data_IF_748455414724
#
_entry.id   IF_748455414724
#
_cell.length_a   1.000
_cell.length_b   1.000
_cell.length_c   1.000
_cell.angle_alpha   90.00
_cell.angle_beta   90.00
_cell.angle_gamma   90.00
#
_symmetry.space_group_name_H-M   'P 1'
#
loop_
_entity.id
_entity.type
_entity.pdbx_description
1 polymer ?
#
# COMPACT_ATOMS: atom_id res chain seq x y z
N UNK A 1 5.98 -15.31 -2.17
CA UNK A 1 5.29 -14.26 -2.64
C UNK A 1 4.21 -15.04 -2.51
N UNK A 2 3.37 -14.32 -2.04
CA UNK A 2 1.93 -14.77 -2.13
C UNK A 2 1.09 -13.35 -2.93
N UNK A 3 0.80 -14.17 -3.97
CA UNK A 3 -0.01 -13.17 -4.56
C UNK A 3 -1.31 -12.34 -4.71
N UNK A 4 -1.36 -11.24 -4.59
CA UNK A 4 -2.53 -10.36 -4.09
C UNK A 4 -3.48 -10.94 -4.35
N UNK A 5 -4.58 -11.01 -3.85
CA UNK A 5 -5.56 -11.57 -3.92
C UNK A 5 -6.60 -10.30 -4.89
N UNK A 6 -7.07 -10.71 -5.96
CA UNK A 6 -7.61 -9.62 -6.83
C UNK A 6 -8.86 -9.03 -6.06
N UNK A 7 -9.02 -7.67 -6.66
CA UNK A 7 -9.80 -6.66 -5.37
C UNK A 7 -11.02 -6.74 -5.78
N UNK A 8 -11.77 -7.66 -6.67
CA UNK A 8 -12.59 -8.18 -6.52
C UNK A 8 -13.28 -9.24 -5.51
N UNK A 9 -12.70 -10.00 -5.28
CA UNK A 9 -12.45 -11.45 -4.23
C UNK A 9 -12.68 -10.56 -2.51
N UNK A 10 -11.97 -9.23 -2.76
CA UNK A 10 -12.32 -9.17 -1.35
C UNK A 10 -13.38 -8.28 -0.94
N UNK A 11 -13.62 -7.62 -1.94
CA UNK A 11 -15.59 -6.75 -2.10
C UNK A 11 -15.98 -7.77 -2.45
N UNK A 12 -16.30 -8.52 -2.51
CA UNK A 12 -17.26 -9.93 -2.61
C UNK A 12 -17.49 -10.29 -1.04
N UNK A 13 -16.04 -10.37 -0.31
CA UNK A 13 -16.27 -11.47 0.39
C UNK A 13 -17.10 -10.61 1.32
N UNK A 14 -16.76 -8.94 1.70
CA UNK A 14 -17.10 -8.26 2.51
C UNK A 14 -18.73 -8.07 2.25
N UNK A 15 -19.03 -8.32 0.81
CA UNK A 15 -20.53 -7.79 0.79
C UNK A 15 -21.55 -9.20 1.20
N UNK A 16 -20.57 -10.29 1.06
CA UNK A 16 -21.06 -11.67 1.84
C UNK A 16 -21.46 -12.14 2.80
N UNK A 17 -20.32 -10.74 4.10
CA UNK A 17 -20.51 -11.03 5.26
C UNK A 17 -21.32 -10.41 5.75
N UNK A 18 -21.54 -8.95 4.97
CA UNK A 18 -22.54 -8.34 5.46
C UNK A 18 -23.94 -8.53 5.32
N UNK A 19 -24.18 -9.87 4.47
CA UNK A 19 -25.29 -10.10 4.12
C UNK A 19 -25.67 -11.34 4.89
N UNK A 20 -24.81 -12.33 5.18
CA UNK A 20 -24.54 -13.21 6.37
C UNK A 20 -25.25 -12.46 7.25
N UNK A 21 -24.51 -11.45 7.92
CA UNK A 21 -24.84 -10.92 9.33
C UNK A 21 -26.61 -10.41 9.06
N UNK A 22 -27.03 -9.81 7.80
CA UNK A 22 -28.79 -9.32 8.13
C UNK A 22 -29.60 -10.99 7.81
N UNK A 23 -29.30 -11.54 7.26
CA UNK A 23 -29.67 -12.69 6.99
C UNK A 23 -29.68 -13.48 8.40
N UNK A 24 -28.59 -13.80 8.79
CA UNK A 24 -28.74 -14.53 10.35
C UNK A 24 -29.90 -13.63 11.22
N UNK A 25 -29.53 -12.28 11.29
CA UNK A 25 -30.18 -11.31 12.29
C UNK A 25 -32.08 -11.62 11.64
N UNK A 26 -32.47 -11.63 10.70
CA UNK A 26 -33.49 -11.48 10.66
C UNK A 26 -34.20 -13.08 10.46
N UNK A 27 -33.07 -13.83 10.05
CA UNK A 27 -33.43 -15.49 10.55
C UNK A 27 -34.18 -15.50 11.86
N UNK A 28 -33.08 -14.96 12.68
CA UNK A 28 -33.50 -15.13 14.20
C UNK A 28 -34.24 -14.39 14.79
N UNK A 29 -35.07 -13.67 13.95
CA UNK A 29 -35.95 -11.99 14.55
C UNK A 29 -37.55 -13.39 14.01
N UNK A 30 -37.42 -14.05 12.84
CA UNK A 30 -38.69 -14.83 12.65
C UNK A 30 -38.57 -16.20 13.05
N UNK A 31 -37.38 -16.31 13.81
CA UNK A 31 -37.64 -18.04 14.66
C UNK A 31 -37.88 -17.62 16.08
N UNK A 32 -37.73 -16.64 16.71
CA UNK A 32 -38.27 -16.39 18.09
C UNK A 32 -39.68 -16.19 18.38
N UNK A 33 -40.73 -16.32 17.69
CA UNK A 33 -41.52 -16.43 17.67
C UNK A 33 -42.29 -17.68 17.99
N UNK A 34 -41.43 -18.54 17.16
CA UNK A 34 -41.81 -20.28 17.28
C UNK A 34 -41.49 -21.08 18.66
N UNK A 35 -40.20 -20.68 19.02
CA UNK A 35 -39.20 -21.21 20.45
C UNK A 35 -39.85 -20.68 21.81
N UNK A 36 -40.28 -19.08 21.16
CA UNK A 36 -41.24 -18.77 22.29
C UNK A 36 -42.31 -18.77 23.18
N UNK A 37 -43.18 -19.50 22.43
CA UNK A 37 -44.27 -20.12 22.84
C UNK A 37 -44.17 -21.70 22.97
N UNK A 38 -43.05 -22.55 22.68
CA UNK A 38 -42.75 -23.88 23.07
C UNK A 38 -41.90 -23.80 24.72
N UNK A 39 -41.29 -23.02 24.54
CA UNK A 39 -40.20 -22.97 25.84
C UNK A 39 -40.70 -22.32 27.03
N UNK A 40 -41.67 -21.14 27.17
CA UNK A 40 -42.08 -20.14 28.20
C UNK A 40 -43.53 -21.07 28.72
N UNK A 41 -44.13 -21.95 27.77
CA UNK A 41 -45.74 -22.10 28.21
C UNK A 41 -45.75 -23.66 27.95
N UNK A 42 -46.45 -24.38 28.46
CA UNK A 42 -47.18 -25.63 28.52
C UNK A 42 -48.38 -25.62 26.96
N UNK A 43 -48.58 -24.35 26.59
CA UNK A 43 -49.77 -24.68 25.25
C UNK A 43 -49.49 -25.23 24.70
N UNK A 44 -50.57 -25.96 23.67
CA UNK A 44 -50.70 -26.67 22.55
C UNK A 44 -49.95 -25.39 21.33
N UNK A 45 -49.31 -25.96 20.58
CA UNK A 45 -48.64 -25.18 18.90
C UNK A 45 -49.35 -24.55 18.39
N UNK A 46 -49.87 -23.60 18.83
CA UNK A 46 -50.94 -22.66 17.68
C UNK A 46 -50.01 -22.07 16.92
N UNK A 47 -50.12 -22.37 15.39
CA UNK A 47 -50.42 -21.90 13.89
C UNK A 47 -50.51 -20.28 14.05
N UNK A 48 -51.50 -20.09 14.41
CA UNK A 48 -51.78 -18.69 14.78
C UNK A 48 -51.66 -17.84 15.04
N UNK A 49 -50.65 -18.27 16.25
CA UNK A 49 -49.96 -17.09 16.89
C UNK A 49 -48.79 -16.82 16.44
N UNK A 50 -48.12 -17.89 15.79
CA UNK A 50 -46.84 -17.31 14.72
C UNK A 50 -47.38 -16.89 13.59
N UNK A 51 -48.13 -16.55 13.05
CA UNK A 51 -49.01 -16.17 11.88
C UNK A 51 -48.91 -14.57 12.29
N UNK A 52 -49.40 -14.37 13.50
CA UNK A 52 -49.77 -12.62 13.99
C UNK A 52 -48.68 -12.42 14.73
N UNK A 53 -47.02 -13.17 14.95
CA UNK A 53 -46.22 -12.63 15.74
C UNK A 53 -45.36 -11.94 14.34
N UNK A 54 -45.61 -13.17 13.08
CA UNK A 54 -44.80 -12.19 11.39
C UNK A 54 -45.56 -11.50 10.69
N UNK A 55 -46.69 -11.08 11.38
CA UNK A 55 -47.43 -9.82 10.37
C UNK A 55 -47.06 -8.66 11.39
N UNK A 56 -46.55 -8.88 12.90
CA UNK A 56 -46.70 -7.69 13.43
C UNK A 56 -44.57 -7.08 13.07
N UNK A 57 -44.08 -8.22 12.78
CA UNK A 57 -42.59 -7.86 12.23
C UNK A 57 -42.42 -7.48 10.60
N UNK A 58 -43.22 -8.14 9.76
CA UNK A 58 -43.30 -7.73 8.13
C UNK A 58 -43.37 -6.47 8.01
N UNK A 59 -44.00 -5.26 8.31
CA UNK A 59 -43.52 -3.78 8.31
C UNK A 59 -41.95 -3.51 8.13
N UNK A 60 -41.56 -3.85 9.20
CA UNK A 60 -40.22 -3.57 9.09
C UNK A 60 -39.21 -4.22 8.51
N UNK A 61 -39.50 -5.41 8.61
CA UNK A 61 -38.73 -6.27 7.45
C UNK A 61 -38.85 -5.57 5.94
N UNK A 62 -39.90 -5.08 5.44
CA UNK A 62 -40.15 -4.20 4.05
C UNK A 62 -38.98 -3.11 4.55
N UNK A 63 -39.76 -1.88 5.60
CA UNK A 63 -39.06 -0.71 5.48
C UNK A 63 -37.18 -1.21 5.24
N UNK A 64 -37.12 -2.15 6.03
CA UNK A 64 -35.36 -2.62 6.34
C UNK A 64 -34.67 -2.97 4.56
N UNK A 65 -35.76 -3.58 4.15
CA UNK A 65 -35.21 -3.84 2.78
C UNK A 65 -35.07 -2.84 1.61
N UNK A 66 -36.21 -1.80 1.77
CA UNK A 66 -36.25 -0.91 0.75
C UNK A 66 -34.96 -0.06 1.29
N UNK A 67 -35.00 0.01 2.85
CA UNK A 67 -33.84 1.09 3.39
C UNK A 67 -32.44 0.79 2.62
N UNK A 68 -32.30 -0.76 2.83
CA UNK A 68 -30.76 -1.36 3.07
C UNK A 68 -30.35 -1.19 1.15
N UNK A 69 -31.55 -1.86 0.60
CA UNK A 69 -31.09 -2.06 -0.52
C UNK A 69 -31.05 -1.23 -1.70
N UNK A 70 -32.00 0.55 -1.71
CA UNK A 70 -32.13 1.59 -2.16
C UNK A 70 -31.45 2.59 -1.60
N UNK A 71 -31.90 2.94 -0.68
CA UNK A 71 -31.97 4.39 0.23
C UNK A 71 -30.44 4.41 0.40
N UNK A 72 -29.88 3.25 1.84
CA UNK A 72 -28.80 3.56 1.68
C UNK A 72 -27.68 3.32 1.15
N UNK A 73 -28.12 2.15 0.39
CA UNK A 73 -26.78 2.45 -0.86
C UNK A 73 -26.53 3.07 -1.90
N UNK A 74 -27.64 3.96 -2.31
CA UNK A 74 -28.15 4.78 -3.36
C UNK A 74 -26.92 6.13 -2.80
N UNK A 75 -27.82 6.88 -2.07
CA UNK A 75 -27.48 7.86 -0.98
C UNK A 75 -26.85 8.39 0.11
N UNK A 76 -26.73 7.35 0.61
CA UNK A 76 -25.63 7.22 1.88
C UNK A 76 -24.17 7.15 1.83
N UNK A 77 -24.23 5.93 0.90
CA UNK A 77 -22.65 5.43 1.17
C UNK A 77 -21.77 6.50 -0.28
N UNK A 78 -22.82 7.19 -1.37
CA UNK A 78 -22.06 8.58 -2.09
C UNK A 78 -22.55 9.82 -1.41
N UNK A 79 -22.37 9.86 -0.02
CA UNK A 79 -22.37 11.17 0.76
C UNK A 79 -23.70 12.34 0.39
N UNK A 80 -24.37 11.69 0.06
CA UNK A 80 -25.83 12.63 0.00
C UNK A 80 -27.01 12.45 0.96
N UNK A 81 -26.33 12.97 2.19
CA UNK A 81 -26.81 12.62 3.20
C UNK A 81 -28.30 13.76 3.34
N UNK A 82 -28.73 14.73 2.93
CA UNK A 82 -29.83 15.18 3.12
C UNK A 82 -31.34 14.65 2.49
N UNK A 83 -30.61 13.78 0.49
CA UNK A 83 -31.81 13.23 0.04
C UNK A 83 -32.03 11.68 0.68
N UNK A 84 -30.81 11.14 1.47
CA UNK A 84 -31.03 10.37 2.18
C UNK A 84 -31.93 10.23 3.49
N UNK A 85 -31.64 11.77 4.05
CA UNK A 85 -32.53 11.81 5.53
C UNK A 85 -33.95 12.20 4.82
N UNK A 86 -34.07 12.89 3.91
CA UNK A 86 -35.70 12.54 3.57
C UNK A 86 -36.24 11.46 3.27
N UNK A 87 -35.75 10.99 2.77
CA UNK A 87 -36.15 9.41 1.69
C UNK A 87 -36.21 8.47 2.94
N UNK A 88 -35.21 8.45 4.07
CA UNK A 88 -35.94 8.08 4.99
C UNK A 88 -36.87 7.49 5.79
N UNK A 89 -37.20 9.49 6.17
CA UNK A 89 -38.10 10.05 6.76
C UNK A 89 -39.45 9.42 5.90
N UNK A 90 -39.25 9.75 4.99
CA UNK A 90 -40.70 9.23 3.83
C UNK A 90 -40.95 7.96 3.61
N UNK A 91 -39.54 7.28 3.66
CA UNK A 91 -39.90 5.78 3.86
C UNK A 91 -40.58 5.27 5.32
N UNK A 92 -40.19 5.58 6.74
CA UNK A 92 -40.82 5.32 7.74
C UNK A 92 -41.69 5.80 7.78
N UNK A 93 -42.52 6.88 7.73
CA UNK A 93 -43.66 7.09 7.19
C UNK A 93 -44.88 6.86 6.84
N UNK A 94 -44.27 6.54 5.38
CA UNK A 94 -45.51 5.54 4.51
C UNK A 94 -45.38 4.34 5.02
N UNK A 95 -44.50 3.76 5.43
CA UNK A 95 -44.68 2.24 5.74
C UNK A 95 -45.80 2.12 6.74
N UNK A 96 -45.32 3.24 8.04
CA UNK A 96 -46.50 2.87 9.26
C UNK A 96 -47.99 3.64 8.79
N UNK A 97 -48.29 4.57 8.04
CA UNK A 97 -48.77 4.97 7.92
C UNK A 97 -49.85 3.96 6.79
N UNK A 98 -49.20 3.55 5.85
CA UNK A 98 -50.23 2.11 5.37
C UNK A 98 -50.69 1.23 6.24
N UNK A 99 -49.75 0.70 7.30
CA UNK A 99 -50.30 -0.15 8.28
C UNK A 99 -51.50 0.67 8.89
N UNK A 100 -50.92 1.63 8.94
CA UNK A 100 -52.52 2.69 9.85
C UNK A 100 -53.82 2.39 9.36
N UNK A 101 -53.59 3.14 8.16
CA UNK A 101 -54.70 3.26 6.96
C UNK A 101 -55.34 2.46 7.02
N UNK A 102 -54.29 0.76 6.75
CA UNK A 102 -54.76 -0.57 6.72
C UNK A 102 -55.63 -0.93 7.86
N UNK A 103 -55.25 -0.79 9.31
CA UNK A 103 -56.18 -1.02 10.43
C UNK A 103 -57.46 -0.47 10.24
N UNK A 104 -57.41 0.88 9.93
CA UNK A 104 -58.70 2.00 10.02
C UNK A 104 -59.93 1.35 8.88
N UNK A 105 -59.23 1.18 8.21
CA UNK A 105 -59.93 0.02 6.92
C UNK A 105 -60.67 -0.73 7.21
N UNK A 106 -59.82 -1.75 7.68
CA UNK A 106 -60.52 -3.30 8.29
C UNK A 106 -61.25 -3.07 9.68
N UNK A 107 -60.96 -1.96 10.09
CA UNK A 107 -62.41 -1.79 11.38
C UNK A 107 -61.43 -2.71 12.38
N UNK A 108 -60.17 -3.03 12.63
CA UNK A 108 -58.68 -3.01 13.24
C UNK A 108 -58.51 -1.95 14.66
N UNK A 109 -59.54 -2.92 15.99
CA UNK A 109 -58.80 -1.71 17.20
C UNK A 109 -57.63 -2.37 17.73
N UNK A 110 -56.54 -1.64 17.59
CA UNK A 110 -55.06 -2.50 17.85
C UNK A 110 -55.35 -2.59 19.65
N UNK A 111 -56.13 -1.42 19.81
CA UNK A 111 -56.25 -1.78 21.82
C UNK A 111 -57.50 -2.63 22.31
N UNK A 112 -58.26 -3.35 21.68
CA UNK A 112 -59.24 -4.00 22.30
C UNK A 112 -58.07 -5.93 22.02
N UNK A 113 -58.30 -6.09 23.09
CA UNK A 113 -57.48 -7.74 23.47
C UNK A 113 -58.40 -8.63 22.35
N UNK A 114 -59.65 -8.89 22.14
CA UNK A 114 -60.11 -9.85 21.51
C UNK A 114 -60.20 -9.70 20.02
N UNK A 115 -59.36 -8.60 19.62
CA UNK A 115 -59.62 -8.74 17.58
C UNK A 115 -57.56 -8.68 17.52
N UNK A 116 -56.99 -9.09 18.86
CA UNK A 116 -55.56 -9.30 18.36
C UNK A 116 -55.58 -11.00 18.13
N UNK A 117 -56.64 -11.87 18.58
CA UNK A 117 -56.52 -12.83 17.93
C UNK A 117 -57.16 -13.43 17.05
N UNK A 118 -58.02 -12.19 16.35
CA UNK A 118 -59.39 -13.14 15.00
C UNK A 118 -58.89 -12.64 14.32
N UNK A 119 -57.84 -11.58 13.93
CA UNK A 119 -57.49 -10.76 12.69
C UNK A 119 -55.97 -10.76 12.36
N UNK A 120 -55.48 -10.68 11.26
CA UNK A 120 -54.00 -10.28 11.13
C UNK A 120 -53.89 -8.94 11.06
N UNK A 121 -53.16 -8.42 12.61
CA UNK A 121 -52.61 -7.15 13.07
C UNK A 121 -50.91 -7.01 13.02
N UNK A 122 -50.66 -5.66 11.71
CA UNK A 122 -50.01 -5.71 11.59
C UNK A 122 -49.40 -4.30 12.68
N UNK A 123 -48.24 -5.05 13.60
CA UNK A 123 -47.79 -4.23 14.58
C UNK A 123 -48.75 -3.98 15.64
N UNK A 124 -48.56 -3.94 16.70
CA UNK A 124 -49.30 -3.80 18.28
C UNK A 124 -49.02 -2.67 18.71
N UNK A 125 -48.27 -1.81 18.41
CA UNK A 125 -47.53 -1.09 18.91
C UNK A 125 -48.42 0.31 18.59
N UNK A 126 -48.60 1.50 19.20
CA UNK A 126 -48.65 2.97 18.73
C UNK A 126 -48.24 3.14 17.57
N UNK A 127 -48.79 4.26 16.83
CA UNK A 127 -48.30 4.63 15.82
C UNK A 127 -46.42 5.36 16.33
N UNK A 128 -46.69 6.59 17.29
CA UNK A 128 -45.47 6.70 17.64
C UNK A 128 -44.31 6.03 17.78
N UNK A 129 -44.62 4.91 18.83
CA UNK A 129 -43.55 3.93 18.93
C UNK A 129 -43.34 3.39 17.66
N UNK A 130 -43.98 2.93 16.70
CA UNK A 130 -43.65 2.22 15.60
C UNK A 130 -42.75 2.98 14.65
N UNK A 131 -42.85 4.44 14.43
CA UNK A 131 -41.74 5.32 14.19
C UNK A 131 -40.46 5.31 14.91
N UNK A 132 -40.88 5.43 15.66
CA UNK A 132 -39.30 5.43 16.76
C UNK A 132 -38.51 4.06 16.28
N UNK A 133 -39.02 3.07 16.43
CA UNK A 133 -38.64 1.68 16.35
C UNK A 133 -37.99 1.92 14.78
N UNK A 134 -38.80 2.08 14.07
CA UNK A 134 -38.42 2.35 12.30
C UNK A 134 -36.80 2.94 12.25
N UNK A 135 -37.21 4.14 12.66
CA UNK A 135 -35.94 5.23 12.63
C UNK A 135 -34.72 4.38 13.39
N UNK A 136 -34.82 4.02 14.61
CA UNK A 136 -33.59 3.58 15.05
C UNK A 136 -33.23 2.04 13.84
N UNK A 137 -34.08 1.29 13.89
CA UNK A 137 -33.68 0.14 12.79
C UNK A 137 -32.78 0.86 11.28
N UNK A 138 -33.50 2.28 10.84
CA UNK A 138 -33.01 2.69 9.86
C UNK A 138 -31.20 3.40 10.31
N UNK A 139 -31.48 3.69 11.28
CA UNK A 139 -29.96 4.35 12.31
C UNK A 139 -29.02 3.15 12.25
N UNK A 140 -29.23 1.85 12.97
CA UNK A 140 -28.69 0.76 13.08
C UNK A 140 -28.35 0.15 12.14
N UNK A 141 -28.83 -0.13 10.76
CA UNK A 141 -28.70 -0.45 9.30
C UNK A 141 -27.50 0.71 8.83
N UNK A 142 -27.56 1.94 8.92
CA UNK A 142 -26.63 3.17 8.79
C UNK A 142 -25.68 2.97 9.37
N UNK A 143 -25.00 2.98 10.44
CA UNK A 143 -24.45 2.59 11.61
C UNK A 143 -23.78 1.22 10.58
N UNK A 144 -24.25 -0.14 10.42
CA UNK A 144 -23.53 -1.33 10.39
C UNK A 144 -22.71 -0.68 8.48
N UNK A 145 -23.71 -0.21 7.75
CA UNK A 145 -23.38 -0.20 6.43
C UNK A 145 -22.27 1.23 6.59
N UNK A 146 -22.51 2.37 7.41
CA UNK A 146 -20.54 2.97 7.69
C UNK A 146 -19.66 2.57 7.84
N UNK A 147 -20.07 1.54 8.92
CA UNK A 147 -18.41 0.99 9.73
C UNK A 147 -17.80 0.26 8.52
N UNK A 148 -18.79 -1.22 7.58
CA UNK A 148 -18.41 -1.58 6.43
C UNK A 148 -17.62 -0.31 5.58
N UNK A 149 -17.84 0.30 5.48
CA UNK A 149 -17.53 1.32 4.22
C UNK A 149 -16.48 1.99 4.77
N UNK A 150 -16.12 2.56 5.91
CA UNK A 150 -15.08 3.14 6.50
C UNK A 150 -13.79 1.91 6.86
N UNK A 151 -14.21 0.75 6.92
CA UNK A 151 -12.97 -0.15 6.92
C UNK A 151 -12.84 -0.46 5.45
N UNK A 152 -13.48 -0.32 4.47
CA UNK A 152 -12.71 -0.74 3.43
C UNK A 152 -12.24 0.48 2.75
N UNK A 153 -12.63 1.47 3.08
CA UNK A 153 -11.80 2.93 2.47
C UNK A 153 -10.65 3.20 2.99
N UNK A 154 -10.13 2.57 4.34
CA UNK A 154 -9.35 2.39 5.54
C UNK A 154 -8.41 1.43 4.48
N UNK A 155 -8.42 0.28 3.96
CA UNK A 155 -7.93 -1.10 3.64
C UNK A 155 -7.43 -0.05 2.30
N UNK A 156 -8.55 0.51 1.21
CA UNK A 156 -7.77 1.10 -0.03
C UNK A 156 -6.88 2.57 0.12
N UNK A 157 -6.92 2.76 1.13
CA UNK A 157 -5.77 3.97 1.30
C UNK A 157 -4.54 3.35 1.71
N UNK A 158 -4.51 2.25 2.46
CA UNK A 158 -3.27 1.62 2.78
C UNK A 158 -2.54 0.68 1.69
N UNK A 159 -3.74 0.47 0.97
CA UNK A 159 -2.97 -0.06 -0.55
C UNK A 159 -2.71 1.08 -1.37
N UNK A 160 -2.85 2.39 -1.73
CA UNK A 160 -2.67 2.89 -2.25
C UNK A 160 -1.25 3.79 -1.52
N UNK A 161 -1.54 3.75 -0.46
CA UNK A 161 0.17 4.86 0.29
C UNK A 161 0.97 3.37 0.05
N UNK A 162 0.88 2.19 -0.15
CA UNK A 162 1.91 0.69 -0.51
C UNK A 162 2.57 1.10 -1.80
N UNK A 163 1.40 1.37 -2.84
CA UNK A 163 1.60 1.50 -4.11
C UNK A 163 2.15 3.04 -4.71
N UNK A 164 2.15 3.35 -4.02
CA UNK A 164 2.69 5.22 -3.70
C UNK A 164 4.45 4.60 -3.48
N UNK A 165 4.49 4.36 -2.05
CA UNK A 165 5.58 4.07 -1.84
C UNK A 165 6.65 2.98 -2.51
N UNK A 166 6.24 2.01 -2.88
CA UNK A 166 6.77 0.79 -4.40
C UNK A 166 7.11 1.56 -5.80
N UNK A 167 6.20 2.96 -6.38
CA UNK A 167 6.30 3.62 -7.30
C UNK A 167 7.78 4.32 -7.11
N UNK A 168 7.54 5.32 -5.48
CA UNK A 168 8.32 6.28 -4.87
C UNK A 168 10.25 5.41 -5.62
N UNK A 169 10.32 3.97 -4.85
CA UNK A 169 11.05 3.43 -4.80
C UNK A 169 11.49 3.06 -6.06
N UNK A 170 10.66 2.39 -7.25
CA UNK A 170 11.25 1.98 -8.32
C UNK A 170 11.90 3.58 -9.00
N UNK A 171 11.16 4.83 -9.13
CA UNK A 171 11.60 5.67 -9.59
C UNK A 171 12.85 6.12 -9.38
N UNK A 172 13.50 5.62 -7.98
CA UNK A 172 14.77 5.94 -7.33
C UNK A 172 15.40 5.26 -7.79
N UNK A 173 15.37 4.01 -8.41
CA UNK A 173 16.19 2.78 -8.95
C UNK A 173 16.64 2.97 -10.55
N UNK A 174 15.54 3.93 -10.80
CA UNK A 174 15.53 4.13 -12.75
C UNK A 174 16.61 5.47 -12.76
N UNK A 175 16.91 5.50 -11.53
CA UNK A 175 18.05 7.29 -11.70
C UNK A 175 19.57 7.01 -11.89
N UNK A 176 19.56 5.89 -12.67
CA UNK A 176 20.78 5.42 -13.36
C UNK A 176 20.68 6.42 -14.65
N UNK A 177 22.30 7.44 -14.68
CA UNK A 177 22.52 8.31 -15.31
C UNK A 177 22.23 7.59 -16.92
N UNK A 178 21.56 8.09 -17.84
CA UNK A 178 21.95 7.69 -19.54
C UNK A 178 22.86 8.62 -19.89
N UNK A 179 23.23 9.42 -19.35
CA UNK A 179 24.30 10.22 -19.90
C UNK A 179 25.89 9.53 -20.14
N UNK A 180 25.83 8.75 -18.77
CA UNK A 180 26.87 7.55 -18.47
C UNK A 180 26.91 6.94 -19.73
N UNK A 181 25.94 6.33 -20.06
CA UNK A 181 25.97 4.98 -21.10
C UNK A 181 26.13 5.53 -22.82
N UNK A 182 25.64 7.05 -22.62
CA UNK A 182 25.48 7.90 -23.91
C UNK A 182 27.33 8.27 -24.23
N UNK A 183 27.56 8.75 -23.09
CA UNK A 183 29.27 8.79 -23.23
C UNK A 183 30.32 7.27 -22.96
N UNK A 184 29.60 6.53 -22.28
CA UNK A 184 30.37 5.38 -22.92
C UNK A 184 30.52 4.70 -24.08
N UNK A 185 29.18 4.38 -24.82
CA UNK A 185 29.17 4.70 -26.43
C UNK A 185 30.35 5.47 -27.49
N UNK A 186 29.87 6.36 -27.03
CA UNK A 186 30.76 7.84 -27.98
C UNK A 186 32.17 7.53 -27.83
N UNK A 187 32.64 7.17 -26.36
CA UNK A 187 34.27 6.50 -26.31
C UNK A 187 34.71 5.07 -26.79
N UNK A 188 33.50 4.27 -27.17
CA UNK A 188 33.55 3.20 -27.56
C UNK A 188 33.85 3.43 -29.10
N UNK A 189 33.49 3.76 -29.52
CA UNK A 189 32.84 4.61 -31.33
C UNK A 189 34.60 5.62 -31.29
N UNK A 190 34.97 6.48 -30.41
CA UNK A 190 36.62 6.75 -30.78
C UNK A 190 37.86 5.52 -30.48
N UNK A 191 37.37 4.90 -29.49
CA UNK A 191 38.34 3.37 -29.64
C UNK A 191 38.49 2.78 -30.99
N UNK A 192 37.33 2.38 -31.61
CA UNK A 192 37.32 1.44 -32.78
C UNK A 192 38.24 1.46 -33.84
N UNK A 193 38.81 3.09 -33.83
CA UNK A 193 39.71 3.61 -35.05
C UNK A 193 41.26 3.61 -34.26
N UNK A 194 41.35 3.79 -32.92
CA UNK A 194 42.72 3.72 -32.23
C UNK A 194 42.97 2.20 -31.84
N UNK A 195 42.30 1.26 -30.77
CA UNK A 195 42.43 0.18 -30.39
C UNK A 195 41.48 -0.57 -30.63
N UNK A 196 41.03 -0.99 -31.52
CA UNK A 196 39.92 -2.14 -31.73
C UNK A 196 39.72 -3.28 -30.51
N UNK A 197 41.13 -3.84 -29.70
CA UNK A 197 41.15 -4.85 -29.06
C UNK A 197 40.02 -4.15 -27.40
N UNK A 198 40.67 -3.16 -27.00
CA UNK A 198 40.36 -1.78 -26.08
C UNK A 198 38.79 -1.42 -26.46
N UNK A 199 38.23 -1.69 -27.15
CA UNK A 199 36.86 -1.13 -27.93
C UNK A 199 35.52 -2.52 -27.56
N UNK A 200 36.37 -3.69 -28.21
CA UNK A 200 35.89 -4.99 -27.91
C UNK A 200 35.36 -5.00 -26.57
N UNK A 201 36.31 -4.87 -25.82
CA UNK A 201 36.47 -5.49 -23.94
C UNK A 201 35.45 -4.32 -23.47
N UNK A 202 36.00 -2.93 -23.69
CA UNK A 202 34.98 -1.88 -23.49
C UNK A 202 33.50 -2.12 -23.63
N UNK A 203 32.91 -2.77 -24.98
CA UNK A 203 31.32 -3.25 -25.36
C UNK A 203 30.79 -4.77 -23.93
N UNK A 204 32.26 -5.58 -24.21
CA UNK A 204 32.06 -6.71 -23.13
C UNK A 204 31.70 -5.97 -21.30
N UNK A 205 32.43 -5.25 -20.99
CA UNK A 205 32.08 -4.64 -19.91
C UNK A 205 30.82 -3.67 -19.66
N UNK A 206 30.48 -2.90 -20.78
CA UNK A 206 29.58 -1.91 -21.39
C UNK A 206 28.01 -3.02 -20.65
N UNK A 207 28.04 -4.28 -21.28
CA UNK A 207 26.65 -5.30 -21.69
C UNK A 207 26.98 -6.02 -20.57
N UNK A 208 27.82 -6.20 -20.09
CA UNK A 208 27.93 -6.63 -18.32
C UNK A 208 26.66 -5.82 -17.25
N UNK A 209 27.64 -4.93 -17.02
CA UNK A 209 27.18 -3.53 -16.22
C UNK A 209 25.64 -3.16 -17.00
N UNK A 210 25.02 -3.35 -18.13
CA UNK A 210 23.53 -2.84 -18.46
C UNK A 210 22.83 -4.47 -17.97
N UNK A 211 23.37 -5.44 -18.01
CA UNK A 211 22.54 -6.95 -17.70
C UNK A 211 22.23 -6.92 -16.48
N UNK A 212 23.23 -6.15 -15.88
CA UNK A 212 23.02 -6.00 -14.01
C UNK A 212 22.08 -5.07 -13.88
N UNK A 213 21.70 -4.19 -14.77
CA UNK A 213 21.13 -2.79 -14.49
C UNK A 213 19.75 -3.27 -14.75
N UNK A 214 19.36 -3.95 -16.27
CA UNK A 214 18.01 -4.30 -16.55
C UNK A 214 17.32 -5.34 -15.94
N UNK A 215 18.53 -6.65 -15.47
CA UNK A 215 17.70 -7.86 -15.04
C UNK A 215 17.97 -8.04 -13.04
N UNK A 216 19.28 -7.36 -12.52
CA UNK A 216 19.66 -7.90 -11.49
C UNK A 216 19.06 -6.76 -10.32
N UNK A 217 18.97 -5.68 -10.96
CA UNK A 217 18.53 -4.36 -9.75
C UNK A 217 17.12 -4.30 -9.74
N UNK A 218 15.95 -5.00 -9.85
CA UNK A 218 14.69 -5.64 -10.39
C UNK A 218 14.70 -5.96 -9.05
N UNK A 219 15.25 -7.11 -8.68
CA UNK A 219 15.19 -7.15 -7.61
C UNK A 219 15.24 -6.83 -6.34
N UNK A 220 14.11 -6.79 -5.04
CA UNK A 220 13.96 -6.45 -3.99
C UNK A 220 15.45 -6.43 -3.04
N UNK A 221 16.75 -6.91 -3.33
CA UNK A 221 17.82 -7.89 -2.80
C UNK A 221 18.78 -8.75 -3.20
N UNK A 222 20.05 -8.38 -3.37
CA UNK A 222 20.82 -9.00 -4.64
C UNK A 222 21.96 -9.30 -3.55
N UNK A 223 23.09 -10.01 -4.19
CA UNK A 223 24.10 -10.47 -2.89
C UNK A 223 25.01 -9.40 -3.30
N UNK A 224 26.09 -8.99 -2.15
CA UNK A 224 26.86 -7.72 -1.88
C UNK A 224 27.78 -8.55 -3.07
N UNK A 225 28.49 -9.78 -3.35
CA UNK A 225 29.42 -9.69 -4.68
C UNK A 225 29.24 -9.56 -6.24
N UNK A 226 27.14 -9.57 -6.23
CA UNK A 226 27.17 -8.73 -7.44
C UNK A 226 27.19 -7.17 -7.29
N UNK A 227 26.79 -6.73 -5.98
CA UNK A 227 26.73 -5.15 -6.06
C UNK A 227 28.33 -4.56 -6.40
N UNK A 228 30.07 -5.53 -5.72
CA UNK A 228 30.76 -5.29 -5.73
C UNK A 228 31.15 -5.27 -7.00
N UNK A 229 30.62 -6.56 -7.95
CA UNK A 229 31.22 -6.89 -9.33
C UNK A 229 30.47 -5.83 -10.46
N UNK A 230 29.20 -5.56 -10.38
CA UNK A 230 28.57 -4.26 -10.97
C UNK A 230 29.64 -2.65 -10.90
N UNK A 231 30.31 -2.34 -9.73
CA UNK A 231 30.96 -1.54 -9.27
C UNK A 231 32.53 -1.34 -9.75
N UNK A 232 32.61 -2.69 -9.69
CA UNK A 232 34.29 -2.63 -10.38
C UNK A 232 34.57 -2.68 -11.90
N UNK A 233 32.95 -3.06 -12.64
CA UNK A 233 32.97 -2.90 -14.05
C UNK A 233 32.86 -1.56 -14.38
N UNK A 234 31.63 -1.03 -13.54
CA UNK A 234 31.89 0.62 -13.38
C UNK A 234 33.04 1.08 -13.51
N UNK A 235 34.05 1.08 -12.59
CA UNK A 235 35.50 1.39 -12.42
C UNK A 235 36.42 1.25 -13.37
N UNK A 236 36.02 0.31 -13.95
CA UNK A 236 36.89 0.14 -15.39
C UNK A 236 36.59 0.30 -16.55
N UNK A 237 35.46 0.52 -16.49
CA UNK A 237 34.87 1.78 -17.42
C UNK A 237 34.98 3.43 -17.57
N UNK A 238 35.63 3.78 -16.12
CA UNK A 238 35.88 4.85 -15.98
C UNK A 238 37.16 4.99 -15.96
N UNK A 239 38.22 4.06 -15.64
CA UNK A 239 39.70 3.84 -15.77
C UNK A 239 39.68 3.99 -17.63
N UNK A 240 39.15 3.45 -18.39
CA UNK A 240 39.49 3.82 -19.89
C UNK A 240 39.44 5.30 -19.70
N UNK A 241 38.50 6.49 -18.89
CA UNK A 241 38.12 7.25 -19.27
C UNK A 241 39.56 8.53 -18.75
N UNK A 242 40.14 8.26 -18.21
CA UNK A 242 41.05 8.90 -17.07
C UNK A 242 42.24 8.46 -17.22
N UNK A 243 43.34 9.04 -17.76
CA UNK A 243 44.85 8.66 -17.71
C UNK A 243 45.03 8.11 -16.00
N UNK A 244 46.50 7.55 -16.73
CA UNK A 244 47.39 7.37 -15.07
C UNK A 244 47.43 8.51 -14.47
N UNK A 245 47.03 9.97 -14.24
CA UNK A 245 47.20 10.92 -13.58
C UNK A 245 46.08 10.57 -11.69
N UNK A 246 45.01 9.51 -12.17
CA UNK A 246 43.82 9.35 -10.77
C UNK A 246 44.42 7.87 -10.48
N UNK A 247 44.40 7.76 -9.58
CA UNK A 247 44.88 7.11 -8.70
C UNK A 247 43.83 6.54 -7.87
N UNK A 248 42.87 5.36 -8.48
CA UNK A 248 42.20 4.71 -8.11
C UNK A 248 42.42 3.61 -7.51
N UNK A 249 42.20 3.26 -5.84
CA UNK A 249 42.31 1.93 -5.08
C UNK A 249 40.65 1.64 -4.47
N UNK A 250 40.71 0.66 -4.82
CA UNK A 250 39.43 -0.30 -4.39
C UNK A 250 40.08 -1.59 -3.83
N UNK A 251 39.22 -1.44 -2.49
CA UNK A 251 39.24 -2.14 -1.21
C UNK A 251 38.28 -2.70 -0.66
N UNK A 252 38.21 -4.52 -1.77
CA UNK A 252 37.04 -4.91 -1.70
C UNK A 252 37.29 -6.23 -1.08
N UNK A 253 36.21 -7.12 -0.23
CA UNK A 253 36.75 -8.51 -0.34
C UNK A 253 36.78 -9.13 -1.13
N UNK A 254 38.00 -10.43 -1.04
CA UNK A 254 37.88 -11.56 -2.19
C UNK A 254 36.67 -12.49 -2.56
N UNK A 255 36.14 -12.49 -1.20
CA UNK A 255 35.11 -13.13 -0.85
C UNK A 255 33.73 -12.52 -0.09
N UNK A 256 32.83 -12.11 -0.35
CA UNK A 256 31.40 -11.78 0.80
C UNK A 256 31.22 -13.39 1.06
N UNK A 257 30.63 -13.33 2.16
CA UNK A 257 29.29 -14.54 2.68
C UNK A 257 28.14 -14.46 1.70
N UNK A 258 28.41 -15.51 0.92
CA UNK A 258 26.99 -15.76 0.02
C UNK A 258 25.71 -15.37 0.41
N UNK A 259 25.65 -15.30 2.03
CA UNK A 259 24.07 -14.28 2.28
C UNK A 259 24.27 -13.37 2.64
N UNK A 260 25.16 -12.62 2.56
CA UNK A 260 25.01 -11.05 2.46
C UNK A 260 24.12 -10.49 1.75
N UNK A 261 23.05 -9.96 2.15
CA UNK A 261 22.08 -9.80 0.84
C UNK A 261 21.81 -7.91 1.19
N UNK A 262 21.64 -7.42 0.36
CA UNK A 262 21.88 -5.94 0.05
C UNK A 262 20.39 -5.46 -1.36
N UNK A 263 20.11 -4.05 -0.71
CA UNK A 263 19.38 -3.41 -1.88
C UNK A 263 20.59 -2.91 -2.96
N UNK A 264 20.11 -3.44 -4.13
CA UNK A 264 20.70 -3.33 -5.76
C UNK A 264 21.17 -1.69 -6.00
N UNK A 265 21.64 -1.39 -6.98
CA UNK A 265 22.33 0.32 -6.94
C UNK A 265 22.65 1.05 -6.03
N UNK A 266 23.39 0.59 -4.35
CA UNK A 266 22.96 1.23 -3.21
C UNK A 266 24.42 2.12 -3.35
N UNK A 267 25.40 1.57 -3.62
CA UNK A 267 26.84 2.64 -3.65
C UNK A 267 26.88 3.27 -4.96
N UNK A 268 26.33 2.90 -6.06
CA UNK A 268 27.19 3.16 -7.47
C UNK A 268 27.04 5.32 -7.26
N UNK A 269 25.80 5.56 -6.75
CA UNK A 269 25.95 7.04 -6.63
C UNK A 269 27.06 7.77 -6.17
N UNK A 270 27.73 7.32 -4.98
CA UNK A 270 28.54 7.89 -4.53
C UNK A 270 29.49 7.84 -5.09
N UNK A 271 30.13 6.35 -5.93
CA UNK A 271 31.31 6.27 -6.88
C UNK A 271 30.91 7.13 -8.20
N UNK A 272 30.13 7.83 -8.39
CA UNK A 272 29.89 8.64 -9.63
C UNK A 272 29.81 9.81 -8.94
N UNK A 273 29.74 10.16 -8.11
CA UNK A 273 30.17 11.38 -7.36
C UNK A 273 31.51 12.10 -6.96
N UNK A 274 32.26 10.58 -6.19
CA UNK A 274 33.47 10.80 -6.38
C UNK A 274 34.43 10.71 -7.57
N UNK A 275 34.03 9.96 -9.25
CA UNK A 275 34.63 10.05 -10.33
C UNK A 275 34.13 11.76 -10.38
N UNK A 276 33.10 12.40 -10.62
CA UNK A 276 32.39 13.56 -11.31
C UNK A 276 33.37 14.69 -10.28
N UNK A 277 33.59 14.60 -9.39
CA UNK A 277 33.82 15.86 -8.56
C UNK A 277 35.25 15.64 -7.46
N UNK A 278 35.84 14.57 -7.91
CA UNK A 278 36.96 13.85 -7.37
C UNK A 278 38.36 14.50 -8.02
N UNK A 279 37.94 14.18 -9.29
CA UNK A 279 38.95 14.11 -10.62
C UNK A 279 39.32 15.77 -11.02
N UNK A 280 40.75 16.34 -11.35
CA UNK A 280 41.34 17.31 -11.91
C UNK A 280 42.42 16.89 -12.84
N UNK A 281 41.99 17.23 -13.92
CA UNK A 281 43.02 17.49 -15.38
C UNK A 281 44.49 17.82 -14.91
N UNK A 282 44.48 19.30 -14.06
CA UNK A 282 45.45 19.60 -13.38
C UNK A 282 46.45 19.38 -12.21
N UNK A 283 45.76 18.48 -10.93
CA UNK A 283 46.19 18.19 -9.79
C UNK A 283 46.50 16.68 -10.19
N UNK A 284 47.45 15.64 -9.04
CA UNK A 284 46.91 14.75 -8.77
C UNK A 284 45.73 14.36 -8.38
N UNK A 285 45.08 13.24 -8.42
CA UNK A 285 44.01 13.14 -8.29
C UNK A 285 43.61 11.62 -7.64
N UNK A 286 43.01 11.41 -6.89
CA UNK A 286 42.51 10.39 -6.25
C UNK A 286 41.02 10.23 -5.71
N UNK A 287 40.67 8.55 -6.16
CA UNK A 287 39.87 7.51 -5.29
C UNK A 287 39.98 6.34 -4.88
N UNK A 288 39.55 6.30 -3.65
CA UNK A 288 39.94 5.44 -2.79
C UNK A 288 38.17 4.66 -2.21
N UNK A 289 37.86 3.46 -2.25
CA UNK A 289 36.63 2.61 -2.21
C UNK A 289 37.35 1.79 -1.47
N UNK A 290 36.43 1.27 -0.26
CA UNK A 290 36.44 0.53 0.44
C UNK A 290 34.77 -0.21 0.66
N UNK A 291 34.82 -1.70 0.93
CA UNK A 291 33.52 -2.04 1.45
C UNK A 291 34.13 -3.10 2.00
N UNK A 292 33.82 -3.32 3.51
CA UNK A 292 33.40 -4.25 4.51
C UNK A 292 32.65 -4.94 5.07
N UNK A 293 32.05 -6.24 5.48
CA UNK A 293 31.19 -6.77 6.02
C UNK A 293 31.73 -6.80 7.58
N UNK A 294 30.95 -6.62 8.60
CA UNK A 294 30.93 -6.95 9.95
C UNK A 294 31.25 -8.20 10.35
N UNK A 295 32.07 -8.34 11.42
CA UNK A 295 32.67 -9.46 11.93
C UNK A 295 31.30 -10.50 12.26
N UNK A 296 30.11 -9.72 12.66
CA UNK A 296 28.89 -10.69 12.95
C UNK A 296 27.99 -11.09 11.45
N UNK A 297 28.63 -10.22 10.54
CA UNK A 297 28.27 -10.97 9.14
C UNK A 297 26.49 -10.10 8.78
N UNK A 298 25.72 -9.17 9.32
CA UNK A 298 24.71 -8.51 10.32
C UNK A 298 25.03 -6.86 9.37
N UNK A 299 26.19 -6.35 8.92
CA UNK A 299 26.01 -5.24 8.93
C UNK A 299 27.16 -4.83 7.52
N UNK A 300 26.99 -3.78 6.37
CA UNK A 300 28.09 -3.83 5.40
C UNK A 300 27.98 -2.39 5.67
N UNK A 301 29.37 -2.03 6.02
CA UNK A 301 30.38 -0.97 5.86
C UNK A 301 30.65 -0.24 4.20
N UNK A 302 30.49 0.80 4.10
CA UNK A 302 31.12 1.32 2.65
C UNK A 302 31.54 2.39 2.90
N UNK A 303 33.11 2.62 2.02
CA UNK A 303 33.51 4.46 2.57
C UNK A 303 34.18 4.84 0.64
N UNK A 304 33.81 5.85 0.04
CA UNK A 304 34.58 6.09 -0.27
C UNK A 304 34.97 7.56 -0.34
N UNK A 305 36.49 7.67 -0.62
CA UNK A 305 37.02 9.41 -0.65
C UNK A 305 37.52 9.47 -1.54
N UNK A 306 37.47 10.91 -1.86
CA UNK A 306 38.23 11.54 -3.04
C UNK A 306 38.93 12.52 -2.96
N UNK A 307 39.53 13.12 -3.56
CA UNK A 307 40.58 14.51 -3.84
C UNK A 307 39.65 15.44 -4.21
N UNK A 308 39.57 17.14 -3.69
CA UNK A 308 38.45 18.12 -4.27
C UNK A 308 39.48 18.88 -5.36
N UNK A 309 38.53 19.14 -6.22
CA UNK A 309 38.62 20.24 -7.22
C UNK A 309 38.05 21.54 -6.67
N UNK A 310 38.87 22.07 -6.62
CA UNK A 310 38.12 23.62 -5.92
C UNK A 310 37.20 24.41 -7.41
N UNK A 311 37.99 24.60 -8.58
CA UNK A 311 37.06 24.72 -9.33
C UNK A 311 35.94 24.27 -10.10
N UNK A 312 35.18 23.17 -9.64
CA UNK A 312 34.18 22.64 -9.78
C UNK A 312 33.24 22.10 -8.58
N UNK A 313 33.58 22.52 -7.47
CA UNK A 313 32.52 22.53 -6.50
C UNK A 313 31.71 23.44 -6.43
N UNK A 314 30.19 22.80 -6.41
CA UNK A 314 29.41 24.00 -6.60
C UNK A 314 28.87 23.57 -5.14
N UNK A 315 28.98 23.91 -3.29
CA UNK A 315 28.67 24.17 -2.50
C UNK A 315 26.71 23.24 -2.22
N UNK A 316 25.75 23.38 -3.30
CA UNK A 316 24.68 22.66 -3.10
C UNK A 316 24.71 20.98 -3.32
N UNK A 317 24.34 20.30 -2.67
CA UNK A 317 23.66 18.77 -2.51
C UNK A 317 23.03 18.38 -3.61
N UNK A 318 24.00 17.68 -4.58
CA UNK A 318 23.04 17.75 -5.76
C UNK A 318 22.01 16.70 -5.60
N UNK A 319 21.02 16.24 -6.56
CA UNK A 319 20.12 15.90 -6.40
C UNK A 319 20.50 14.35 -6.07
N UNK A 320 21.28 13.97 -6.46
CA UNK A 320 21.85 12.23 -6.08
C UNK A 320 21.85 11.87 -4.95
N UNK A 321 22.08 12.87 -4.17
CA UNK A 321 22.65 12.30 -2.33
C UNK A 321 21.73 12.96 -1.39
N UNK A 322 20.63 13.94 -1.62
CA UNK A 322 18.79 13.76 -1.27
C UNK A 322 18.42 12.54 -1.84
N UNK A 323 17.85 11.61 -3.14
CA UNK A 323 17.64 10.26 -3.52
C UNK A 323 18.56 9.49 -2.92
N UNK A 324 19.25 8.84 -2.87
CA UNK A 324 19.77 8.13 -1.72
C UNK A 324 19.68 8.01 -0.61
N UNK A 325 19.32 9.54 0.43
CA UNK A 325 19.12 9.17 1.49
C UNK A 325 17.84 8.85 1.73
N UNK A 326 16.76 9.78 0.86
CA UNK A 326 15.20 8.63 0.97
C UNK A 326 15.16 7.65 0.31
N UNK A 327 16.12 7.15 -0.17
CA UNK A 327 15.76 5.66 -0.27
C UNK A 327 16.16 4.87 1.04
N UNK A 328 17.81 5.19 1.30
CA UNK A 328 17.93 4.54 2.52
C UNK A 328 16.64 4.68 3.77
N UNK A 329 15.83 6.12 3.80
CA UNK A 329 15.09 6.05 5.05
C UNK A 329 14.27 4.90 4.64
N UNK A 330 13.52 4.68 3.19
CA UNK A 330 12.24 4.02 2.93
C UNK A 330 13.22 2.64 2.74
N UNK A 331 13.88 2.44 2.83
CA UNK A 331 14.88 0.58 3.10
C UNK A 331 15.16 0.24 4.53
N UNK A 332 15.86 1.20 5.12
CA UNK A 332 16.41 1.06 6.65
C UNK A 332 15.88 2.16 7.53
N UNK A 333 14.65 2.46 7.86
CA UNK A 333 14.05 3.59 8.47
C UNK A 333 14.56 3.18 9.78
N UNK A 334 15.49 4.76 10.41
CA UNK A 334 16.80 5.29 11.42
C UNK A 334 17.31 3.34 11.62
N UNK A 335 18.19 2.89 10.84
CA UNK A 335 18.93 1.67 11.32
C UNK A 335 19.96 1.88 10.14
N UNK A 336 20.28 2.57 9.27
CA UNK A 336 21.57 2.82 8.72
C UNK A 336 22.23 4.15 9.63
N UNK A 337 23.41 4.18 9.15
CA UNK A 337 24.21 5.10 9.12
C UNK A 337 24.85 5.75 7.91
N UNK A 338 24.67 7.20 7.77
CA UNK A 338 25.84 7.92 6.80
C UNK A 338 26.25 9.40 7.44
N UNK A 339 27.50 8.78 6.94
CA UNK A 339 28.64 10.14 7.66
C UNK A 339 29.16 11.27 6.05
N UNK A 340 29.04 12.17 5.67
CA UNK A 340 30.09 13.09 5.02
C UNK A 340 30.65 14.28 5.84
N UNK A 341 31.88 13.60 5.54
CA UNK A 341 32.96 14.62 5.56
C UNK A 341 33.33 15.25 4.31
N UNK A 342 32.98 16.56 4.89
CA UNK A 342 33.71 17.78 3.45
C UNK A 342 34.32 18.87 3.63
N UNK A 343 36.20 18.30 4.14
CA UNK A 343 37.10 18.98 4.17
C UNK A 343 37.66 20.18 2.64
N UNK A 344 38.58 20.48 2.68
CA UNK A 344 38.76 22.02 1.49
C UNK A 344 39.22 20.86 0.55
N UNK A 345 40.35 19.59 0.87
CA UNK A 345 41.29 18.48 -0.05
C UNK A 345 40.52 18.07 -0.30
N UNK A 346 39.27 17.22 0.52
CA UNK A 346 38.62 15.41 0.25
C UNK A 346 37.68 16.10 0.31
N UNK A 347 36.41 14.90 0.22
CA UNK A 347 35.25 14.52 0.17
C UNK A 347 35.07 13.33 0.59
N UNK A 348 34.75 12.96 1.50
CA UNK A 348 34.58 11.47 1.82
C UNK A 348 33.21 11.27 2.30
N UNK A 349 32.33 10.13 1.80
CA UNK A 349 31.21 9.17 2.21
C UNK A 349 31.65 7.72 3.34
N UNK A 350 30.91 7.82 4.52
CA UNK A 350 30.96 6.77 4.93
C UNK A 350 29.30 6.12 5.56
N UNK A 351 29.31 5.11 4.61
CA UNK A 351 27.67 4.05 4.98
C UNK A 351 27.40 2.97 5.62
N UNK A 352 27.31 2.92 6.38
CA UNK A 352 26.72 1.38 7.22
C UNK A 352 25.60 1.08 7.18
N UNK A 353 24.86 0.18 6.78
CA UNK A 353 23.78 -0.44 6.37
C UNK A 353 23.36 -1.85 6.54
N UNK A 354 22.18 -2.10 7.67
CA UNK A 354 22.03 -3.71 7.87
C UNK A 354 22.09 -4.82 6.98
N UNK A 355 22.22 -5.55 6.50
CA UNK A 355 22.31 -6.89 5.82
C UNK A 355 20.75 -7.44 5.84
N UNK A 356 19.72 -7.27 4.44
CA UNK A 356 18.40 -7.96 4.67
C UNK A 356 18.43 -9.34 4.37
#
# INVERSE_FOLDING_TARGET
MRVPRPQTEKISKQALTEGLLYFCVWTFVYLVPIFSGSIFRSDPFEWRRIQTAWSIVFPYFVLFLIHNWWIARKFLLNKRYLVYSILTIVAVLGTFSIVALYHHIAGIDVNQPDVRMSSLVFSHLSLPLNLLLGVFMCGLNSGIKMIYKSVRDDQEMVEMKQNMMQAELDYLKYQINPHFFMNTLNNIHALIDIDSESAKDTVIELSKMMRYVLYDSEQDSISLDKEIQFLQHYIQLMRLRYSDSVEIVVDVPDQSPSQVKIPPLIFIVFVENAFKHGISYNNRSYIHISIAVSAEGDRVRYCVSNSKNPSRWNTQGGIGLDNVRKRLDLLFPKRYQLEIENTSNQYSVELNIPVL
#
